data_IF_099009671537
#
_entry.id   IF_099009671537
#
_cell.length_a   1.000
_cell.length_b   1.000
_cell.length_c   1.000
_cell.angle_alpha   90.00
_cell.angle_beta   90.00
_cell.angle_gamma   90.00
#
_symmetry.space_group_name_H-M   'P 1'
#
loop_
_entity.id
_entity.type
_entity.pdbx_description
1 polymer ?
#
# COMPACT_ATOMS: atom_id res chain seq x y z
N UNK A 1 -70.49 -0.85 -45.18
CA UNK A 1 -69.49 -0.08 -44.33
C UNK A 1 -69.11 -0.39 -42.73
N UNK A 2 -70.07 -0.87 -42.09
CA UNK A 2 -70.19 -1.02 -40.60
C UNK A 2 -68.75 -1.47 -39.61
N UNK A 3 -68.68 -3.40 -41.08
CA UNK A 3 -67.25 -3.92 -40.34
C UNK A 3 -65.65 -3.22 -40.20
N UNK A 4 -65.63 -2.08 -41.45
CA UNK A 4 -64.66 -1.16 -41.34
C UNK A 4 -64.47 -0.13 -40.49
N UNK A 5 -65.35 0.69 -40.21
CA UNK A 5 -65.94 1.07 -38.91
C UNK A 5 -65.36 1.01 -37.64
N UNK A 6 -66.06 -0.58 -37.12
CA UNK A 6 -65.99 -1.21 -36.33
C UNK A 6 -64.32 -1.33 -35.97
N UNK A 7 -63.68 -2.03 -36.69
CA UNK A 7 -62.68 -2.71 -36.74
C UNK A 7 -61.22 -1.02 -36.45
N UNK A 8 -61.74 0.58 -37.20
CA UNK A 8 -61.23 1.31 -36.76
C UNK A 8 -61.40 1.67 -35.43
N UNK A 9 -62.33 1.62 -34.89
CA UNK A 9 -62.72 2.31 -33.89
C UNK A 9 -61.90 1.39 -32.43
N UNK A 10 -61.84 0.12 -32.66
CA UNK A 10 -61.24 -0.77 -32.09
C UNK A 10 -59.34 -0.75 -32.15
N UNK A 11 -58.79 -0.78 -33.28
CA UNK A 11 -57.79 0.27 -33.19
C UNK A 11 -57.61 1.35 -32.72
N UNK A 12 -58.18 2.34 -32.59
CA UNK A 12 -58.14 3.58 -31.69
C UNK A 12 -58.31 3.40 -30.55
N UNK A 13 -58.84 2.26 -29.84
CA UNK A 13 -59.35 1.91 -28.47
C UNK A 13 -57.80 1.46 -27.75
N UNK A 14 -57.69 0.56 -28.66
CA UNK A 14 -56.25 -0.03 -28.34
C UNK A 14 -54.56 0.89 -28.48
N UNK A 15 -55.09 1.69 -28.88
CA UNK A 15 -53.89 2.52 -29.32
C UNK A 15 -53.71 3.65 -27.93
N UNK A 16 -55.27 4.04 -27.90
CA UNK A 16 -55.67 5.19 -26.33
C UNK A 16 -55.00 4.42 -24.89
N UNK A 17 -55.45 2.55 -25.24
CA UNK A 17 -54.82 1.73 -23.84
C UNK A 17 -53.33 1.54 -23.96
N UNK A 18 -53.20 1.15 -25.17
CA UNK A 18 -51.69 1.45 -24.72
C UNK A 18 -50.82 2.71 -24.52
N UNK A 19 -51.58 3.81 -25.03
CA UNK A 19 -50.82 5.17 -24.93
C UNK A 19 -51.20 5.21 -23.19
N UNK A 20 -52.09 4.91 -22.67
CA UNK A 20 -52.20 5.20 -21.15
C UNK A 20 -51.66 4.46 -20.44
N UNK A 21 -51.29 3.15 -21.08
CA UNK A 21 -50.29 1.90 -19.90
C UNK A 21 -49.21 2.41 -19.99
N UNK A 22 -48.32 3.28 -21.09
CA UNK A 22 -47.51 4.24 -21.59
C UNK A 22 -47.27 4.90 -20.64
N UNK A 23 -48.11 6.28 -20.11
CA UNK A 23 -48.27 7.37 -19.79
C UNK A 23 -48.66 6.93 -18.13
N UNK A 24 -49.09 5.81 -17.46
CA UNK A 24 -49.03 5.10 -16.68
C UNK A 24 -47.56 4.83 -16.22
N UNK A 25 -47.40 3.93 -16.70
CA UNK A 25 -45.89 3.38 -16.56
C UNK A 25 -45.28 4.13 -16.53
N UNK A 26 -44.79 5.16 -17.52
CA UNK A 26 -43.69 5.67 -17.08
C UNK A 26 -43.76 7.25 -15.78
N UNK A 27 -44.53 7.78 -15.42
CA UNK A 27 -45.09 8.29 -14.68
C UNK A 27 -45.06 7.69 -13.28
N UNK A 28 -45.66 6.53 -12.91
CA UNK A 28 -45.61 5.56 -12.07
C UNK A 28 -44.14 5.31 -12.21
N UNK A 29 -43.55 4.50 -13.01
CA UNK A 29 -42.41 3.92 -12.80
C UNK A 29 -41.44 5.03 -12.91
N UNK A 30 -41.62 6.33 -13.03
CA UNK A 30 -40.40 7.53 -12.06
C UNK A 30 -40.65 7.58 -11.15
N UNK A 31 -41.92 7.40 -10.18
CA UNK A 31 -42.06 8.06 -8.84
C UNK A 31 -41.67 6.72 -7.91
N UNK A 32 -42.10 5.83 -8.26
CA UNK A 32 -42.09 3.83 -7.85
C UNK A 32 -41.03 3.41 -7.93
N UNK A 33 -40.18 4.14 -9.06
CA UNK A 33 -38.45 3.80 -9.24
C UNK A 33 -37.60 4.37 -8.15
N UNK A 34 -38.07 5.78 -7.97
CA UNK A 34 -37.11 7.04 -6.70
C UNK A 34 -37.38 5.98 -5.33
N UNK A 35 -38.41 5.57 -5.04
CA UNK A 35 -38.79 5.33 -3.93
C UNK A 35 -38.62 3.71 -3.49
N UNK A 36 -38.87 2.88 -4.55
CA UNK A 36 -38.03 1.45 -4.73
C UNK A 36 -36.34 1.61 -4.29
N UNK A 37 -35.99 2.19 -5.16
CA UNK A 37 -34.26 2.05 -4.88
C UNK A 37 -34.01 2.44 -3.42
N UNK A 38 -34.88 4.05 -2.89
CA UNK A 38 -34.49 4.26 -2.20
C UNK A 38 -34.69 3.36 -0.79
N UNK A 39 -35.87 2.67 -0.75
CA UNK A 39 -36.39 1.43 0.52
C UNK A 39 -35.35 0.40 0.47
N UNK A 40 -34.92 0.08 -0.79
CA UNK A 40 -33.86 -1.20 -1.27
C UNK A 40 -32.26 -1.09 -0.59
N UNK A 41 -32.07 0.28 -1.17
CA UNK A 41 -30.51 0.99 -0.34
C UNK A 41 -30.77 0.68 1.07
N UNK A 42 -31.48 1.98 2.04
CA UNK A 42 -31.46 1.84 2.94
C UNK A 42 -31.55 0.69 3.77
N UNK A 43 -32.54 -0.87 3.18
CA UNK A 43 -32.45 -1.84 3.91
C UNK A 43 -31.30 -2.36 3.28
N UNK A 44 -30.79 -2.42 2.64
CA UNK A 44 -29.42 -2.94 2.48
C UNK A 44 -28.52 -2.26 3.45
N UNK A 45 -28.47 -1.06 3.66
CA UNK A 45 -27.37 -0.40 4.53
C UNK A 45 -27.85 -1.09 5.70
N UNK A 46 -28.73 -1.08 6.86
CA UNK A 46 -28.81 -1.66 7.86
C UNK A 46 -28.70 -2.99 7.45
N UNK A 47 -28.28 -4.00 6.97
CA UNK A 47 -28.19 -5.20 7.03
C UNK A 47 -26.86 -5.59 6.51
N UNK A 48 -25.87 -4.38 5.84
CA UNK A 48 -24.90 -4.10 5.35
C UNK A 48 -24.51 -5.27 3.95
N UNK A 49 -25.68 -5.44 3.38
CA UNK A 49 -25.77 -6.09 2.07
C UNK A 49 -24.83 -5.53 0.96
N UNK A 50 -23.34 -5.97 1.10
CA UNK A 50 -22.68 -5.01 0.18
C UNK A 50 -23.36 -5.33 -1.23
N UNK A 51 -23.49 -6.37 -1.61
CA UNK A 51 -23.70 -6.85 -3.12
C UNK A 51 -24.56 -5.89 -3.75
N UNK A 52 -25.86 -5.69 -2.75
CA UNK A 52 -26.58 -5.19 -3.16
C UNK A 52 -27.03 -3.78 -3.53
N UNK A 53 -26.19 -3.23 -2.23
CA UNK A 53 -25.63 -1.69 -2.32
C UNK A 53 -24.66 -1.40 -3.16
N UNK A 54 -23.67 -1.89 -3.37
CA UNK A 54 -22.92 -1.93 -4.67
C UNK A 54 -23.51 -1.84 -6.03
N UNK A 55 -24.35 -2.82 -6.36
CA UNK A 55 -24.86 -2.91 -7.29
C UNK A 55 -26.19 -1.60 -7.70
N UNK A 56 -26.70 -1.14 -6.63
CA UNK A 56 -27.26 0.57 -6.65
C UNK A 56 -26.62 1.38 -6.78
N UNK A 57 -25.19 1.55 -6.66
CA UNK A 57 -24.56 2.89 -6.60
C UNK A 57 -24.29 3.46 -8.06
N UNK A 58 -24.15 4.33 -8.40
CA UNK A 58 -24.11 4.91 -9.62
C UNK A 58 -22.51 5.56 -9.54
N UNK A 59 -21.49 4.56 -9.74
CA UNK A 59 -20.35 4.16 -9.58
C UNK A 59 -19.89 4.28 -11.65
N UNK A 60 -18.85 5.15 -11.55
CA UNK A 60 -18.33 5.14 -12.53
C UNK A 60 -17.44 3.83 -12.49
N UNK A 61 -17.26 2.57 -13.22
CA UNK A 61 -16.30 1.39 -12.96
C UNK A 61 -15.10 1.54 -13.15
N UNK A 62 -14.36 1.91 -12.20
CA UNK A 62 -12.84 1.77 -12.40
C UNK A 62 -11.98 1.23 -11.78
N UNK A 63 -11.12 0.93 -11.61
CA UNK A 63 -9.84 0.05 -10.67
C UNK A 63 -10.20 0.18 -9.07
N UNK A 64 -10.21 0.99 -8.69
CA UNK A 64 -10.33 1.55 -7.50
C UNK A 64 -11.56 1.30 -6.89
N UNK A 65 -13.24 1.41 -7.76
CA UNK A 65 -13.92 1.19 -7.38
C UNK A 65 -14.84 -0.17 -7.53
N UNK A 66 -14.42 -0.98 -6.66
CA UNK A 66 -14.69 -2.84 -6.96
C UNK A 66 -15.54 -3.04 -5.70
N UNK A 67 -16.32 -3.99 -5.73
CA UNK A 67 -17.67 -4.65 -5.25
C UNK A 67 -16.59 -5.11 -3.50
N UNK A 68 -15.03 -5.26 -3.97
CA UNK A 68 -14.43 -6.26 -2.84
C UNK A 68 -14.02 -4.70 -1.67
N UNK A 69 -13.27 -3.71 -2.39
CA UNK A 69 -12.94 -2.50 -1.75
C UNK A 69 -13.85 -1.85 -1.07
N UNK A 70 -15.33 -1.82 -1.86
CA UNK A 70 -16.57 -1.41 -1.10
C UNK A 70 -16.98 -1.84 0.15
N UNK A 71 -16.70 -3.55 0.25
CA UNK A 71 -16.97 -4.00 1.42
C UNK A 71 -16.24 -3.64 2.83
N UNK A 72 -15.29 -3.13 2.47
CA UNK A 72 -14.11 -2.64 3.53
C UNK A 72 -14.79 -1.33 4.12
N UNK A 73 -15.11 -0.56 3.27
CA UNK A 73 -15.64 0.66 3.53
C UNK A 73 -16.80 0.52 4.22
N UNK A 74 -18.12 -0.44 4.20
CA UNK A 74 -18.76 -0.78 5.06
C UNK A 74 -19.01 -1.29 6.03
N UNK A 75 -17.49 -2.16 6.32
CA UNK A 75 -17.20 -2.79 7.58
C UNK A 75 -16.81 -1.82 8.25
N UNK A 76 -16.37 -0.48 8.09
CA UNK A 76 -15.93 0.46 8.96
C UNK A 76 -17.04 1.46 9.42
N UNK A 77 -18.75 1.69 8.76
CA UNK A 77 -19.45 2.43 9.36
C UNK A 77 -20.57 1.55 10.42
N UNK A 78 -21.13 2.32 11.06
CA UNK A 78 -22.46 1.62 11.87
C UNK A 78 -23.42 1.25 10.95
N UNK A 79 -23.63 0.59 11.66
CA UNK A 79 -25.03 -0.38 11.05
C UNK A 79 -26.06 -0.13 11.88
N UNK A 80 -27.21 0.51 11.07
CA UNK A 80 -28.79 1.17 11.42
C UNK A 80 -29.43 -0.13 12.10
N UNK A 81 -29.86 0.17 13.24
CA UNK A 81 -30.95 -1.17 13.51
C UNK A 81 -32.06 0.03 13.67
N UNK A 82 -33.35 -0.43 13.31
CA UNK A 82 -34.55 0.29 13.18
C UNK A 82 -36.13 -0.37 13.27
N UNK A 83 -37.17 -0.18 14.15
CA UNK A 83 -37.71 -1.24 14.07
C UNK A 83 -39.44 -0.74 13.21
N UNK A 84 -39.16 0.63 12.40
CA UNK A 84 -40.30 0.85 11.49
C UNK A 84 -39.38 2.07 10.64
N UNK A 85 -39.36 2.14 8.99
CA UNK A 85 -39.06 3.49 8.21
C UNK A 85 -40.70 3.51 7.02
N UNK A 86 -40.20 4.83 7.02
CA UNK A 86 -41.05 5.45 5.98
C UNK A 86 -40.58 6.65 5.31
N UNK A 87 -41.28 6.67 3.78
CA UNK A 87 -40.43 8.25 2.83
C UNK A 87 -41.14 9.11 3.25
N UNK A 88 -40.17 10.12 3.77
CA UNK A 88 -40.45 11.60 3.85
C UNK A 88 -40.56 12.06 2.73
N UNK A 89 -39.60 13.39 2.96
CA UNK A 89 -39.90 14.59 1.88
C UNK A 89 -39.07 13.60 0.59
N UNK A 90 -39.47 14.29 -0.38
CA UNK A 90 -38.94 14.06 -1.89
C UNK A 90 -38.48 15.07 -2.62
N UNK A 91 -37.60 15.59 -2.71
CA UNK A 91 -36.76 17.04 -3.46
C UNK A 91 -36.44 16.21 -4.97
N UNK A 92 -37.10 16.82 -5.68
CA UNK A 92 -36.78 16.65 -7.55
C UNK A 92 -35.86 17.63 -7.88
N UNK A 93 -35.06 17.38 -9.00
CA UNK A 93 -34.62 18.35 -9.96
C UNK A 93 -34.65 16.89 -11.28
N UNK A 94 -34.62 17.75 -12.63
CA UNK A 94 -34.42 17.16 -13.90
C UNK A 94 -33.55 15.53 -13.75
N UNK A 95 -32.68 15.82 -13.34
CA UNK A 95 -31.85 14.83 -13.58
C UNK A 95 -31.28 14.24 -11.70
N UNK A 96 -31.20 14.78 -11.12
CA UNK A 96 -31.26 14.39 -9.84
C UNK A 96 -32.54 14.44 -8.52
N UNK A 97 -32.63 13.85 -7.52
CA UNK A 97 -33.22 13.41 -7.02
C UNK A 97 -32.95 13.09 -5.69
N UNK A 98 -33.55 14.06 -4.23
CA UNK A 98 -33.01 13.41 -2.80
C UNK A 98 -33.90 13.19 -2.40
N UNK A 99 -34.32 11.81 -2.04
CA UNK A 99 -35.44 11.06 -1.46
C UNK A 99 -34.83 11.14 0.80
N UNK A 100 -35.77 11.19 1.55
CA UNK A 100 -35.65 11.41 2.98
C UNK A 100 -36.21 10.06 3.37
N UNK A 101 -35.63 8.97 4.11
CA UNK A 101 -36.48 7.98 4.66
C UNK A 101 -35.90 8.54 6.44
N UNK A 102 -37.29 8.26 7.20
CA UNK A 102 -37.76 8.50 8.59
C UNK A 102 -37.61 7.42 9.21
N UNK A 103 -36.79 6.95 9.61
CA UNK A 103 -37.07 6.16 10.21
C UNK A 103 -36.68 5.65 12.08
N UNK A 104 -37.23 5.03 12.87
CA UNK A 104 -37.23 4.76 14.48
C UNK A 104 -35.96 3.64 14.92
N UNK A 105 -35.28 4.66 15.31
CA UNK A 105 -34.16 3.63 16.05
C UNK A 105 -34.62 2.76 17.15
N UNK A 106 -34.23 1.68 17.14
CA UNK A 106 -34.45 0.59 18.14
C UNK A 106 -34.02 0.96 19.05
N UNK A 107 -32.67 1.33 19.36
CA UNK A 107 -32.54 1.55 21.12
C UNK A 107 -33.39 2.65 21.36
N UNK A 108 -34.03 3.58 21.53
CA UNK A 108 -34.34 4.68 22.22
C UNK A 108 -35.90 5.18 21.62
N UNK A 109 -36.09 4.84 20.39
CA UNK A 109 -37.17 5.29 19.58
C UNK A 109 -37.61 5.90 18.91
N UNK A 110 -36.20 7.07 18.97
CA UNK A 110 -35.91 8.34 18.36
C UNK A 110 -36.31 8.00 17.14
N UNK A 111 -37.10 9.26 16.29
CA UNK A 111 -36.84 9.78 14.96
C UNK A 111 -35.92 10.06 14.17
N UNK A 112 -35.20 9.57 12.97
CA UNK A 112 -33.75 10.32 12.32
C UNK A 112 -34.34 9.75 11.14
N UNK A 113 -33.20 10.70 10.23
CA UNK A 113 -33.68 10.63 8.60
C UNK A 113 -32.40 10.59 8.22
N UNK A 114 -32.76 9.96 6.90
CA UNK A 114 -31.44 9.05 6.07
C UNK A 114 -32.04 9.79 4.79
N UNK A 115 -31.06 10.57 4.25
CA UNK A 115 -31.09 11.15 2.96
C UNK A 115 -30.22 10.21 1.77
N UNK A 116 -30.95 10.20 0.84
CA UNK A 116 -30.58 9.38 -0.16
C UNK A 116 -30.50 10.13 -1.60
N UNK A 117 -29.65 10.83 -2.37
CA UNK A 117 -29.06 11.55 -3.56
C UNK A 117 -29.23 9.91 -4.66
N UNK A 118 -30.40 10.32 -5.53
CA UNK A 118 -29.75 9.99 -6.73
C UNK A 118 -30.09 10.34 -7.80
N UNK A 119 -29.29 9.95 -8.86
CA UNK A 119 -28.93 10.15 -10.00
C UNK A 119 -29.86 9.82 -11.49
N UNK A 120 -30.41 9.84 -12.28
CA UNK A 120 -30.99 9.22 -13.39
C UNK A 120 -30.19 9.08 -14.49
N UNK A 121 -30.28 8.04 -14.70
CA UNK A 121 -29.27 7.28 -15.73
C UNK A 121 -29.66 7.45 -16.98
N UNK A 122 -28.61 7.45 -17.98
CA UNK A 122 -29.22 7.89 -19.49
C UNK A 122 -30.32 6.59 -19.78
N UNK A 123 -29.66 5.33 -19.51
CA UNK A 123 -30.15 4.16 -20.02
C UNK A 123 -31.39 3.88 -19.28
N UNK A 124 -32.76 3.49 -20.16
CA UNK A 124 -33.92 3.35 -19.70
C UNK A 124 -34.10 1.81 -19.70
N UNK A 125 -34.95 1.35 -18.71
CA UNK A 125 -35.27 0.17 -18.28
C UNK A 125 -36.77 -0.15 -19.26
N UNK A 126 -37.04 -0.96 -20.25
CA UNK A 126 -37.48 -1.72 -21.42
C UNK A 126 -37.51 0.16 -22.45
N UNK A 127 -36.66 0.73 -22.32
CA UNK A 127 -36.60 1.89 -23.02
C UNK A 127 -37.12 3.17 -22.84
N UNK A 128 -37.90 2.64 -21.83
CA UNK A 128 -39.38 4.01 -21.34
C UNK A 128 -38.94 3.91 -20.24
N UNK A 129 -38.64 3.36 -19.33
CA UNK A 129 -38.80 3.53 -17.73
C UNK A 129 -37.70 4.09 -16.99
N UNK A 130 -37.73 5.40 -16.46
CA UNK A 130 -36.30 5.88 -15.78
C UNK A 130 -36.00 4.91 -15.23
N UNK A 131 -34.30 4.72 -15.11
CA UNK A 131 -33.48 4.12 -13.91
C UNK A 131 -32.80 4.41 -13.23
N UNK A 132 -32.98 4.68 -11.91
CA UNK A 132 -32.36 5.37 -10.99
C UNK A 132 -30.76 5.03 -9.95
N UNK A 133 -29.72 5.31 -9.73
CA UNK A 133 -28.98 4.79 -9.37
C UNK A 133 -28.61 5.87 -7.91
N UNK A 134 -27.53 5.25 -6.75
CA UNK A 134 -27.76 6.37 -5.82
C UNK A 134 -26.19 6.92 -5.73
N UNK A 135 -26.08 8.19 -5.61
CA UNK A 135 -24.84 8.74 -5.63
C UNK A 135 -23.88 8.19 -4.56
N UNK A 136 -22.70 7.35 -4.59
CA UNK A 136 -22.16 7.07 -4.38
C UNK A 136 -21.19 8.25 -2.95
N UNK A 137 -21.73 9.70 -2.82
CA UNK A 137 -21.20 10.67 -2.05
C UNK A 137 -20.26 10.42 -0.49
N UNK A 138 -20.95 9.53 0.28
CA UNK A 138 -20.59 8.71 0.87
C UNK A 138 -19.73 7.97 1.17
N UNK A 139 -19.30 7.57 0.05
CA UNK A 139 -18.54 5.84 -0.14
C UNK A 139 -16.93 6.42 -0.49
N UNK A 140 -17.14 7.60 -1.48
CA UNK A 140 -16.03 7.70 -2.34
C UNK A 140 -15.40 9.02 -1.94
N UNK A 141 -14.09 9.10 -1.68
CA UNK A 141 -13.24 10.39 -1.71
C UNK A 141 -12.69 10.73 -3.17
N UNK A 142 -12.22 11.94 -3.66
CA UNK A 142 -12.11 12.32 -4.72
C UNK A 142 -11.12 12.99 -4.72
N UNK A 143 -9.54 12.61 -5.75
CA UNK A 143 -8.92 13.58 -5.77
C UNK A 143 -7.81 13.40 -4.85
N UNK A 144 -7.43 12.32 -4.29
CA UNK A 144 -6.62 11.83 -3.23
C UNK A 144 -5.13 12.01 -4.23
N UNK A 145 -4.01 12.25 -2.95
CA UNK A 145 -2.78 12.06 -3.91
C UNK A 145 -1.95 11.28 -2.78
N UNK A 146 -1.49 10.59 -3.72
CA UNK A 146 -0.31 10.07 -2.35
C UNK A 146 1.02 10.02 -3.00
N UNK A 147 1.88 10.74 -1.87
CA UNK A 147 3.55 11.22 -2.06
C UNK A 147 4.51 9.83 -1.59
N UNK A 148 5.11 9.31 -2.79
CA UNK A 148 6.37 8.74 -2.40
C UNK A 148 7.87 9.03 -2.90
N UNK A 149 8.64 8.62 -2.23
CA UNK A 149 10.11 8.76 -3.08
C UNK A 149 9.95 8.66 -4.36
N UNK A 150 11.27 9.13 -5.05
CA UNK A 150 10.91 8.97 -6.58
C UNK A 150 11.29 7.83 -7.04
N UNK A 151 10.98 8.10 -8.61
CA UNK A 151 11.26 6.67 -9.43
C UNK A 151 10.62 4.63 -8.53
N UNK A 152 9.95 4.91 -7.64
CA UNK A 152 9.14 3.78 -7.24
C UNK A 152 7.92 3.95 -8.28
N UNK A 153 7.47 2.35 -8.38
CA UNK A 153 6.13 2.03 -8.57
C UNK A 153 5.38 1.63 -7.61
N UNK A 154 4.23 2.40 -7.67
CA UNK A 154 3.12 2.55 -6.74
C UNK A 154 2.29 1.60 -7.19
N UNK A 155 1.69 1.02 -5.92
CA UNK A 155 0.37 -0.24 -5.84
C UNK A 155 -0.54 0.46 -4.62
N UNK A 156 -2.49 0.52 -4.99
CA UNK A 156 -2.71 0.56 -3.73
C UNK A 156 -3.64 -0.71 -4.13
N UNK A 157 -4.12 -1.15 -3.30
CA UNK A 157 -5.17 -2.59 -3.53
C UNK A 157 -4.31 -3.89 -4.49
N UNK A 158 -3.37 -3.63 -4.41
CA UNK A 158 -2.58 -4.40 -5.37
C UNK A 158 -2.99 -3.93 -6.76
N UNK A 159 -2.97 -3.05 -7.26
CA UNK A 159 -3.43 -2.56 -8.09
C UNK A 159 -2.55 -1.30 -8.61
N UNK A 160 -1.51 -1.55 -9.60
CA UNK A 160 -0.35 0.16 -10.30
C UNK A 160 -1.31 1.18 -10.39
N UNK A 161 -0.59 2.21 -9.78
CA UNK A 161 -1.31 3.57 -9.98
C UNK A 161 -0.15 4.43 -11.27
N UNK A 162 -0.63 4.16 -12.04
CA UNK A 162 0.32 4.67 -13.51
C UNK A 162 0.35 6.40 -13.65
N UNK A 163 -0.70 7.40 -13.27
CA UNK A 163 -0.94 8.54 -13.11
C UNK A 163 -0.30 9.49 -11.76
N UNK A 164 0.70 9.84 -12.60
CA UNK A 164 2.37 9.99 -12.15
C UNK A 164 1.44 11.98 -12.04
N UNK A 165 1.01 12.77 -10.99
CA UNK A 165 0.91 14.08 -11.32
C UNK A 165 1.94 14.93 -11.67
N UNK A 166 2.94 15.13 -10.80
CA UNK A 166 4.30 16.16 -10.17
C UNK A 166 5.07 14.86 -9.98
N UNK A 167 6.41 15.25 -10.65
CA UNK A 167 8.12 14.52 -10.37
C UNK A 167 8.68 15.64 -9.76
N UNK A 168 9.68 15.38 -8.75
CA UNK A 168 10.62 16.44 -8.62
C UNK A 168 11.60 15.62 -7.98
N UNK A 169 12.46 16.35 -7.58
CA UNK A 169 13.80 15.76 -7.50
C UNK A 169 13.90 14.54 -6.87
N UNK A 170 13.38 14.40 -5.61
CA UNK A 170 13.02 13.14 -4.64
C UNK A 170 12.21 13.00 -4.19
N UNK A 171 11.12 13.23 -4.67
CA UNK A 171 9.20 12.62 -4.80
C UNK A 171 8.05 12.49 -5.97
N UNK A 172 7.88 11.90 -6.08
CA UNK A 172 7.09 11.32 -6.85
C UNK A 172 5.27 11.84 -6.20
N UNK A 173 4.17 12.19 -7.06
CA UNK A 173 3.47 12.64 -6.89
C UNK A 173 2.37 11.78 -7.88
N UNK A 174 1.46 11.12 -6.79
CA UNK A 174 0.52 10.07 -7.45
C UNK A 174 -1.38 10.39 -7.23
N UNK A 175 -2.02 10.33 -8.28
CA UNK A 175 -3.28 10.91 -8.51
C UNK A 175 -4.46 9.63 -8.15
N UNK A 176 -5.31 9.54 -7.39
CA UNK A 176 -6.50 8.42 -7.38
C UNK A 176 -7.65 9.47 -7.83
N UNK A 177 -8.24 9.78 -8.95
CA UNK A 177 -9.33 10.44 -9.24
C UNK A 177 -10.67 10.35 -8.21
N UNK A 178 -10.82 9.16 -8.27
CA UNK A 178 -11.97 8.51 -7.24
C UNK A 178 -11.39 7.20 -6.54
N UNK A 179 -11.67 6.99 -5.45
CA UNK A 179 -11.08 5.54 -4.48
C UNK A 179 -12.45 5.79 -3.25
N UNK A 180 -12.54 4.34 -2.66
CA UNK A 180 -13.85 4.26 -1.97
C UNK A 180 -13.12 5.02 -0.02
N UNK A 181 -13.90 5.49 0.20
CA UNK A 181 -13.23 5.77 2.06
C UNK A 181 -13.33 4.29 2.51
N UNK A 182 -12.40 5.16 3.84
CA UNK A 182 -11.69 3.83 4.79
C UNK A 182 -9.91 3.21 4.28
N UNK A 183 -9.66 2.51 4.61
CA UNK A 183 -8.02 1.61 5.21
C UNK A 183 -7.94 1.10 3.40
N UNK A 184 -7.14 1.26 3.11
CA UNK A 184 -6.33 0.93 1.78
C UNK A 184 -4.43 0.41 1.77
N UNK A 185 -4.65 -0.72 1.47
CA UNK A 185 -3.36 -1.30 1.25
C UNK A 185 -2.51 -0.45 0.19
N UNK A 186 -1.09 0.22 0.73
CA UNK A 186 -0.01 0.89 -0.33
C UNK A 186 0.97 -0.10 0.02
N UNK A 187 1.79 -0.23 -1.45
CA UNK A 187 2.83 -1.11 -1.37
C UNK A 187 3.92 -0.39 -2.85
N UNK A 188 5.20 -0.06 -2.42
CA UNK A 188 6.08 0.85 -3.37
C UNK A 188 7.22 -0.21 -3.23
N UNK A 189 7.57 -0.20 -4.65
CA UNK A 189 8.56 -1.23 -5.32
C UNK A 189 9.42 -0.07 -6.06
N UNK A 190 10.51 -0.85 -5.83
CA UNK A 190 11.96 0.42 -6.18
C UNK A 190 12.92 -1.05 -7.26
N UNK A 191 12.32 -1.08 -8.33
CA UNK A 191 12.97 -2.13 -9.47
C UNK A 191 12.38 -3.46 -8.52
N UNK A 192 13.26 -4.00 -8.09
CA UNK A 192 12.68 -5.92 -8.27
C UNK A 192 13.01 -5.82 -6.15
N UNK A 193 12.77 -4.68 -5.35
CA UNK A 193 12.69 -5.10 -3.95
C UNK A 193 11.12 -4.35 -3.77
N UNK A 194 10.98 -5.47 -3.06
CA UNK A 194 9.34 -4.67 -2.43
C UNK A 194 9.31 -4.15 -1.34
N UNK A 195 8.96 -2.86 -0.91
CA UNK A 195 8.77 -2.62 0.34
C UNK A 195 7.79 -2.91 1.17
N UNK A 196 7.50 -2.77 2.50
CA UNK A 196 6.58 -3.54 3.33
C UNK A 196 5.10 -2.99 3.46
N UNK A 197 4.09 -3.41 2.90
CA UNK A 197 2.49 -2.59 2.32
C UNK A 197 2.27 -1.71 3.73
N UNK A 198 1.81 -0.66 3.65
CA UNK A 198 1.23 0.50 4.63
C UNK A 198 -0.19 0.37 4.32
N UNK A 199 -1.10 0.27 5.75
CA UNK A 199 -2.37 0.95 5.55
C UNK A 199 -2.11 2.44 5.55
N UNK A 200 -3.49 2.84 4.61
CA UNK A 200 -3.56 4.12 4.41
C UNK A 200 -4.97 4.71 4.75
N UNK A 201 -5.90 5.66 5.56
CA UNK A 201 -7.19 5.73 5.60
C UNK A 201 -7.02 6.87 4.80
N UNK A 202 -8.44 6.81 3.87
CA UNK A 202 -8.32 8.39 3.09
C UNK A 202 -10.10 8.20 3.68
N UNK A 203 -10.71 9.26 3.78
CA UNK A 203 -11.57 9.86 4.44
C UNK A 203 -12.15 11.24 4.24
N UNK A 204 -11.23 11.83 3.23
CA UNK A 204 -11.96 13.34 2.59
C UNK A 204 -11.40 13.57 1.01
N UNK A 205 -11.99 14.34 0.63
CA UNK A 205 -11.47 14.77 -0.90
C UNK A 205 -10.27 15.42 -1.11
N UNK A 206 -9.63 15.57 -1.81
CA UNK A 206 -8.13 16.35 -1.71
C UNK A 206 -7.13 15.53 -0.81
N UNK A 207 -7.35 14.70 0.12
CA UNK A 207 -6.37 13.84 0.71
C UNK A 207 -4.98 13.94 -0.11
N UNK A 208 -4.40 14.45 0.79
CA UNK A 208 -2.62 14.09 0.35
C UNK A 208 -2.21 13.66 1.43
N UNK A 209 -1.20 12.16 1.36
CA UNK A 209 -0.62 11.19 2.26
C UNK A 209 0.73 11.08 1.64
N UNK A 210 1.79 11.18 2.70
CA UNK A 210 3.42 10.87 2.21
C UNK A 210 2.90 9.35 2.44
N UNK A 211 3.51 8.56 1.68
CA UNK A 211 3.97 7.35 2.11
C UNK A 211 5.50 7.25 1.89
N UNK A 212 6.16 7.35 3.50
CA UNK A 212 7.62 7.56 3.29
C UNK A 212 8.47 6.35 4.33
N UNK A 213 7.95 5.12 4.49
CA UNK A 213 7.82 4.24 5.71
C UNK A 213 8.62 3.42 5.14
N UNK A 214 10.20 3.44 4.54
CA UNK A 214 10.92 2.46 4.00
C UNK A 214 10.87 1.46 4.91
N UNK A 215 10.93 0.36 4.90
CA UNK A 215 10.91 -1.11 5.56
C UNK A 215 10.70 -1.70 4.06
N UNK A 216 11.88 -2.81 4.30
CA UNK A 216 11.87 -4.37 2.79
C UNK A 216 11.23 -5.13 3.54
N UNK A 217 10.36 -5.62 2.68
CA UNK A 217 9.32 -6.79 2.94
C UNK A 217 10.54 -8.64 3.83
N UNK A 218 10.52 -9.03 3.86
CA UNK A 218 11.00 -10.19 5.00
C UNK A 218 11.76 -11.12 4.14
N UNK A 219 11.22 -11.28 2.42
CA UNK A 219 12.22 -11.92 1.66
C UNK A 219 13.39 -11.13 1.44
N UNK A 220 13.43 -9.53 0.87
CA UNK A 220 14.64 -9.03 0.55
C UNK A 220 15.39 -8.53 1.32
N UNK A 221 14.62 -8.17 2.85
CA UNK A 221 15.43 -8.19 4.19
C UNK A 221 16.32 -9.37 4.64
N UNK A 222 16.29 -10.29 4.15
CA UNK A 222 16.97 -11.92 4.60
C UNK A 222 17.76 -11.91 3.04
N UNK A 223 17.61 -11.67 2.44
CA UNK A 223 18.61 -11.63 1.21
C UNK A 223 19.51 -10.75 1.63
N UNK A 224 19.26 -9.31 2.03
CA UNK A 224 20.22 -8.39 2.13
C UNK A 224 21.25 -8.71 3.68
N UNK A 225 20.84 -9.15 4.42
CA UNK A 225 21.41 -9.83 5.43
C UNK A 225 22.12 -11.50 5.24
N UNK A 226 21.73 -12.07 4.25
CA UNK A 226 22.70 -13.32 3.97
C UNK A 226 23.94 -12.46 2.87
N UNK A 227 24.17 -11.71 2.18
CA UNK A 227 24.88 -11.19 1.53
C UNK A 227 25.70 -10.01 2.24
N UNK A 228 25.40 -9.62 3.49
CA UNK A 228 26.07 -8.89 5.09
C UNK A 228 27.03 -10.25 5.37
N UNK A 229 26.63 -11.25 5.28
CA UNK A 229 27.71 -11.92 6.55
C UNK A 229 28.42 -12.63 5.34
N UNK A 230 28.52 -12.62 3.74
CA UNK A 230 28.89 -12.65 3.12
C UNK A 230 30.43 -11.88 2.92
N UNK A 231 29.81 -11.11 2.81
CA UNK A 231 30.96 -9.52 2.66
C UNK A 231 31.69 -9.59 3.82
N UNK A 232 31.02 -9.62 5.25
CA UNK A 232 31.88 -9.32 5.97
C UNK A 232 32.80 -10.65 6.63
N UNK A 233 32.64 -11.59 5.87
CA UNK A 233 33.65 -13.00 5.99
C UNK A 233 35.10 -12.71 4.32
N UNK A 234 34.18 -12.22 3.62
CA UNK A 234 34.98 -12.23 2.68
C UNK A 234 36.22 -10.61 2.74
N UNK A 235 35.32 -9.62 3.25
CA UNK A 235 36.73 -8.41 4.00
C UNK A 235 37.32 -8.96 5.24
N UNK A 236 37.06 -9.83 5.64
CA UNK A 236 37.91 -9.69 7.17
C UNK A 236 38.83 -11.30 6.62
N UNK A 237 38.05 -11.67 6.09
CA UNK A 237 39.64 -13.14 5.74
C UNK A 237 40.22 -12.04 4.50
N UNK A 238 39.95 -11.76 3.61
CA UNK A 238 40.53 -11.07 3.12
C UNK A 238 41.79 -10.33 3.11
N UNK A 239 41.12 -9.45 4.49
CA UNK A 239 42.06 -8.81 4.94
C UNK A 239 43.45 -9.22 5.66
N UNK A 240 42.93 -10.55 6.16
CA UNK A 240 43.87 -11.16 6.96
C UNK A 240 44.75 -12.15 6.12
N UNK A 241 44.60 -12.56 4.97
CA UNK A 241 45.21 -12.82 4.11
C UNK A 241 46.17 -11.89 3.32
N UNK A 242 45.69 -11.11 3.68
CA UNK A 242 46.55 -9.90 2.66
C UNK A 242 45.96 -9.41 1.28
N UNK A 243 44.90 -10.36 0.21
CA UNK A 243 44.39 -10.24 -0.25
C UNK A 243 44.37 -8.79 -1.07
N UNK A 244 44.88 -8.30 -1.90
CA UNK A 244 45.02 -7.08 -2.73
C UNK A 244 43.27 -6.93 -3.06
N UNK A 245 42.96 -5.44 -2.83
CA UNK A 245 41.53 -5.15 -2.72
C UNK A 245 41.36 -5.32 -4.35
N UNK A 246 41.95 -5.55 -4.90
CA UNK A 246 41.63 -4.65 -6.52
C UNK A 246 40.36 -6.85 -6.84
N UNK A 247 41.52 -7.65 -5.84
CA UNK A 247 40.68 -9.12 -6.33
C UNK A 247 39.40 -9.17 -5.33
N UNK A 248 38.88 -8.34 -4.88
CA UNK A 248 37.91 -8.90 -3.48
C UNK A 248 35.89 -8.49 -4.29
N UNK A 249 36.16 -8.09 -5.13
CA UNK A 249 34.79 -7.27 -5.97
C UNK A 249 34.56 -6.34 -5.14
N UNK A 250 34.50 -5.47 -4.61
CA UNK A 250 33.70 -4.98 -4.05
C UNK A 250 33.97 -3.23 -4.40
N UNK A 251 33.02 -2.14 -4.11
CA UNK A 251 33.62 -0.72 -4.76
C UNK A 251 34.33 -0.35 -4.15
N UNK A 252 34.49 0.50 -5.01
CA UNK A 252 36.21 1.43 -4.88
C UNK A 252 35.55 1.89 -3.38
N UNK A 253 34.97 2.86 -2.95
CA UNK A 253 34.63 3.63 -1.40
C UNK A 253 35.17 2.78 -0.35
N UNK A 254 34.93 1.31 -0.77
CA UNK A 254 35.97 0.34 0.67
C UNK A 254 37.19 0.40 0.93
N UNK A 255 37.99 0.95 -0.54
CA UNK A 255 39.34 0.45 0.02
C UNK A 255 39.93 1.10 0.69
N UNK A 256 39.37 2.18 1.34
CA UNK A 256 39.99 3.33 2.79
C UNK A 256 39.49 2.29 3.87
N UNK A 257 38.62 1.80 4.15
CA UNK A 257 37.87 1.09 4.99
C UNK A 257 39.08 -0.58 5.19
N UNK A 258 39.07 -1.23 4.01
CA UNK A 258 39.50 -2.28 4.14
C UNK A 258 41.04 -2.29 4.51
N UNK A 259 41.47 -0.83 3.71
CA UNK A 259 43.39 -0.85 4.23
C UNK A 259 43.55 -0.98 5.47
N UNK A 260 42.25 -0.13 6.29
CA UNK A 260 42.36 -0.08 7.40
C UNK A 260 42.74 -1.12 8.49
N UNK A 261 41.11 -2.26 8.00
CA UNK A 261 41.39 -3.50 8.18
C UNK A 261 42.57 -4.39 8.23
N UNK A 262 43.51 -4.15 6.79
CA UNK A 262 44.27 -5.13 6.71
C UNK A 262 45.27 -4.48 6.98
N UNK A 263 45.47 -3.22 7.93
CA UNK A 263 46.22 -2.97 8.58
C UNK A 263 46.02 -3.20 10.32
N UNK A 264 45.00 -3.77 10.71
CA UNK A 264 44.87 -4.20 12.52
C UNK A 264 45.39 -5.59 12.29
N UNK A 265 45.55 -6.19 11.08
CA UNK A 265 46.14 -7.72 10.53
C UNK A 265 47.44 -7.44 11.07
N UNK A 266 48.08 -6.49 10.59
CA UNK A 266 49.89 -6.07 9.95
C UNK A 266 50.31 -5.09 10.97
N UNK A 267 49.43 -4.95 11.97
CA UNK A 267 49.94 -4.06 13.49
C UNK A 267 50.60 -5.05 14.47
N UNK A 268 50.59 -5.73 14.51
CA UNK A 268 51.38 -6.94 15.43
C UNK A 268 52.60 -7.02 15.56
N UNK A 269 52.89 -6.14 16.06
CA UNK A 269 54.63 -6.16 16.79
C UNK A 269 55.16 -6.91 16.42
N UNK A 270 56.14 -7.11 15.54
CA UNK A 270 57.20 -8.62 15.01
C UNK A 270 57.22 -9.97 15.98
N UNK A 271 56.46 -9.81 17.36
CA UNK A 271 56.59 -10.59 18.25
C UNK A 271 54.77 -11.45 18.80
N UNK A 272 53.96 -10.65 17.74
CA UNK A 272 52.77 -11.02 17.88
C UNK A 272 51.83 -11.19 16.74
N UNK A 273 51.40 -12.12 15.93
CA UNK A 273 50.54 -12.61 14.84
C UNK A 273 49.00 -13.55 15.04
N UNK A 274 48.04 -12.41 14.44
CA UNK A 274 46.70 -13.72 14.24
C UNK A 274 47.45 -14.91 12.96
N UNK A 275 46.86 -15.82 13.30
CA UNK A 275 47.15 -17.17 12.66
C UNK A 275 46.04 -17.99 12.35
N UNK A 276 44.71 -17.38 13.13
CA UNK A 276 43.47 -17.90 12.76
C UNK A 276 42.69 -16.95 13.11
N UNK A 277 41.44 -16.80 12.82
CA UNK A 277 40.46 -16.40 12.74
C UNK A 277 38.79 -16.93 12.22
N UNK A 278 38.03 -17.15 13.13
CA UNK A 278 36.47 -17.67 12.57
C UNK A 278 35.52 -16.54 13.73
N UNK A 279 34.28 -16.60 12.90
CA UNK A 279 33.16 -15.98 13.21
C UNK A 279 32.00 -16.71 13.93
N UNK A 280 31.41 -16.36 14.85
CA UNK A 280 30.51 -17.18 15.22
C UNK A 280 29.11 -16.28 15.63
N UNK A 281 28.28 -16.69 15.79
CA UNK A 281 26.89 -15.91 15.86
C UNK A 281 26.84 -14.53 15.33
N UNK A 282 27.36 -14.26 14.23
CA UNK A 282 27.00 -13.17 13.17
C UNK A 282 25.49 -13.13 12.89
N UNK A 283 25.26 -11.88 13.11
CA UNK A 283 23.89 -11.68 12.99
C UNK A 283 23.21 -10.28 12.60
N UNK A 284 22.89 -9.77 11.19
CA UNK A 284 22.21 -8.53 11.17
C UNK A 284 20.91 -8.17 10.87
N UNK A 285 21.29 -6.84 11.85
CA UNK A 285 19.80 -6.32 12.12
C UNK A 285 19.58 -4.80 11.13
N UNK A 286 18.29 -4.75 9.95
CA UNK A 286 18.71 -3.65 9.46
C UNK A 286 17.78 -2.55 10.49
N UNK A 287 18.78 -1.44 11.12
CA UNK A 287 18.50 -0.83 11.95
C UNK A 287 17.66 0.80 10.90
N UNK A 288 17.86 0.90 9.55
CA UNK A 288 17.69 2.44 8.40
C UNK A 288 17.21 1.88 7.66
N UNK A 289 16.22 2.20 6.23
CA UNK A 289 16.12 2.33 5.11
C UNK A 289 15.86 3.43 4.86
N UNK A 290 16.41 4.55 4.02
CA UNK A 290 16.44 5.72 3.61
C UNK A 290 16.80 6.26 2.30
N UNK A 291 15.98 6.79 0.81
CA UNK A 291 16.57 7.68 0.05
C UNK A 291 17.59 8.51 0.85
N UNK A 292 18.54 8.69 -0.17
CA UNK A 292 19.72 9.78 0.28
C UNK A 292 20.23 10.18 -1.39
N UNK A 293 20.15 10.96 -1.73
CA UNK A 293 20.23 11.34 -3.26
C UNK A 293 20.01 10.53 -4.62
N UNK A 294 18.97 10.86 -4.30
CA UNK A 294 18.09 9.35 -5.28
C UNK A 294 18.68 7.65 -5.58
N UNK A 295 19.27 7.81 -4.01
CA UNK A 295 20.03 6.12 -4.23
C UNK A 295 18.96 5.86 -2.80
N UNK A 296 18.24 4.28 -2.61
CA UNK A 296 17.95 3.58 -1.86
C UNK A 296 19.39 3.44 -0.85
N UNK A 297 19.50 3.51 0.74
CA UNK A 297 20.56 3.31 1.46
C UNK A 297 19.89 2.40 2.09
N UNK A 298 20.46 1.35 2.62
CA UNK A 298 20.54 0.57 4.08
C UNK A 298 21.55 0.24 5.24
N UNK A 299 21.01 1.07 6.45
CA UNK A 299 21.94 0.81 7.25
C UNK A 299 21.93 -0.43 8.39
N UNK A 300 22.64 -1.42 8.19
CA UNK A 300 22.71 -2.49 9.52
C UNK A 300 23.79 -2.97 9.95
N UNK A 301 23.28 -3.11 11.64
CA UNK A 301 23.92 -3.48 12.94
C UNK A 301 24.72 -4.43 12.85
N UNK A 302 25.53 -5.34 12.53
CA UNK A 302 26.15 -6.36 12.74
C UNK A 302 26.44 -6.51 14.24
N UNK A 303 25.98 -8.02 14.78
CA UNK A 303 26.73 -8.47 15.98
C UNK A 303 27.25 -9.67 16.11
N UNK A 304 27.89 -10.00 16.69
CA UNK A 304 28.56 -11.03 16.63
C UNK A 304 29.86 -11.56 17.67
N UNK A 305 30.46 -12.43 17.34
CA UNK A 305 31.61 -12.61 17.94
C UNK A 305 33.32 -12.87 16.88
N UNK A 306 33.94 -12.44 17.06
CA UNK A 306 35.13 -12.82 16.14
C UNK A 306 35.92 -13.81 17.20
N UNK A 307 36.19 -15.40 16.98
CA UNK A 307 36.77 -16.16 17.88
C UNK A 307 38.39 -15.83 16.76
N UNK A 308 39.45 -15.63 17.54
CA UNK A 308 40.79 -15.20 16.98
C UNK A 308 42.27 -16.18 17.76
N UNK A 309 42.75 -16.62 16.80
CA UNK A 309 44.66 -17.17 16.99
C UNK A 309 45.54 -16.58 17.04
N UNK A 310 46.48 -16.40 17.95
CA UNK A 310 47.60 -15.47 17.88
C UNK A 310 48.70 -15.90 18.67
N UNK A 311 49.84 -15.63 17.68
CA UNK A 311 51.01 -16.28 18.51
C UNK A 311 51.40 -14.97 19.30
N UNK A 312 52.06 -15.04 20.57
CA UNK A 312 52.69 -14.12 21.52
C UNK A 312 54.16 -14.65 22.31
N UNK A 313 55.12 -13.71 21.81
CA UNK A 313 56.20 -13.41 22.04
C UNK A 313 57.03 -13.11 23.62
N UNK A 314 57.56 -14.10 24.59
CA UNK A 314 57.36 -13.53 25.64
C UNK A 314 58.71 -12.89 25.69
N UNK A 315 58.68 -11.56 26.41
CA UNK A 315 59.59 -10.41 26.51
C UNK A 315 60.78 -11.23 26.79
N UNK A 316 60.51 -11.84 27.76
CA UNK A 316 62.26 -12.68 28.87
C UNK A 316 62.60 -13.87 28.07
N UNK A 317 61.69 -14.74 27.85
CA UNK A 317 62.67 -16.41 27.26
C UNK A 317 62.45 -16.48 25.11
N UNK A 318 62.34 -14.69 24.67
CA UNK A 318 61.59 -15.43 23.06
C UNK A 318 61.11 -17.00 22.86
N UNK A 319 59.99 -17.58 23.69
CA UNK A 319 59.36 -18.68 23.28
C UNK A 319 58.22 -17.95 22.79
N UNK A 320 57.71 -18.17 21.50
CA UNK A 320 56.54 -17.98 20.97
C UNK A 320 55.32 -19.37 21.76
N UNK A 321 54.15 -18.92 22.42
CA UNK A 321 53.03 -19.31 22.48
C UNK A 321 51.82 -19.15 21.70
N UNK A 322 50.95 -20.00 21.79
CA UNK A 322 49.45 -19.78 21.10
C UNK A 322 48.40 -19.39 22.19
N UNK A 323 48.04 -18.35 21.83
CA UNK A 323 46.52 -17.73 22.50
C UNK A 323 45.61 -17.23 21.80
N UNK A 324 44.49 -17.99 22.27
CA UNK A 324 43.25 -17.71 21.75
C UNK A 324 42.39 -16.96 22.68
N UNK A 325 41.84 -16.15 21.78
CA UNK A 325 40.77 -15.04 22.44
C UNK A 325 39.89 -14.89 21.18
N UNK A 326 38.56 -13.75 22.22
CA UNK A 326 37.26 -13.52 21.78
C UNK A 326 36.90 -12.40 22.02
N UNK A 327 36.47 -11.66 20.63
CA UNK A 327 35.98 -10.61 20.61
C UNK A 327 34.64 -10.10 20.43
N UNK A 328 33.63 -9.10 20.94
CA UNK A 328 32.63 -8.73 20.31
C UNK A 328 32.56 -7.75 19.04
N UNK A 329 31.73 -8.51 18.30
CA UNK A 329 31.70 -8.11 16.92
C UNK A 329 30.65 -7.03 16.82
N UNK A 330 30.56 -5.43 16.71
CA UNK A 330 29.87 -4.87 16.76
C UNK A 330 30.25 -3.66 15.60
N UNK A 331 29.38 -3.96 14.39
CA UNK A 331 29.46 -2.55 13.30
C UNK A 331 28.55 -2.51 12.64
N UNK A 332 28.73 -0.86 11.97
CA UNK A 332 27.97 -0.58 11.09
C UNK A 332 27.90 -0.56 9.73
N UNK A 333 27.12 -1.22 8.91
CA UNK A 333 27.84 -1.17 7.34
C UNK A 333 26.44 -0.39 6.58
N UNK A 334 26.85 0.15 5.64
CA UNK A 334 25.85 1.04 4.77
C UNK A 334 25.86 0.43 3.53
N UNK A 335 25.10 0.21 2.86
CA UNK A 335 24.39 -0.37 1.15
C UNK A 335 23.55 0.30 0.46
N UNK A 336 23.83 0.79 -0.88
CA UNK A 336 23.42 1.06 -1.76
C UNK A 336 22.69 0.72 -2.73
N UNK A 337 21.39 0.54 -2.80
CA UNK A 337 21.32 -0.05 -4.14
C UNK A 337 21.23 0.18 -5.17
N UNK A 338 22.26 -0.09 -6.17
CA UNK A 338 22.97 0.22 -7.32
C UNK A 338 22.37 -0.58 -8.60
N UNK A 339 21.90 -0.30 -9.76
CA UNK A 339 21.92 -1.18 -10.95
C UNK A 339 21.28 -2.63 -10.42
N UNK A 340 20.24 -2.45 -9.58
CA UNK A 340 19.12 -3.68 -9.04
C UNK A 340 20.16 -4.47 -8.45
N UNK A 341 21.41 -3.95 -7.57
CA UNK A 341 21.68 -4.75 -6.57
C UNK A 341 21.89 -4.04 -5.52
N UNK A 342 21.94 -4.89 -3.99
CA UNK A 342 22.98 -4.28 -3.06
C UNK A 342 24.36 -4.06 -3.29
N UNK A 343 24.95 -2.76 -3.07
CA UNK A 343 26.82 -2.86 -2.96
C UNK A 343 26.89 -2.10 -1.43
N UNK A 344 27.56 -2.41 -1.07
CA UNK A 344 28.51 -2.72 0.34
C UNK A 344 29.58 -0.85 0.10
N UNK A 345 29.14 -0.09 1.01
CA UNK A 345 29.85 1.54 0.32
C UNK A 345 30.50 1.78 1.79
N UNK A 346 30.36 1.27 3.05
CA UNK A 346 31.48 1.83 3.81
C UNK A 346 30.81 1.09 5.39
N UNK A 347 31.72 1.41 6.09
CA UNK A 347 31.51 0.36 6.86
C UNK A 347 32.33 1.38 8.45
N UNK A 348 31.06 1.68 9.27
CA UNK A 348 31.12 2.21 10.05
C UNK A 348 31.35 0.79 11.32
N UNK A 349 32.46 1.77 12.42
CA UNK A 349 32.88 1.01 13.28
C UNK A 349 33.59 -0.25 13.40
N UNK A 350 34.69 -0.66 13.32
CA UNK A 350 35.10 -1.43 12.87
C UNK A 350 35.95 -1.98 14.96
N UNK A 351 35.75 -3.38 15.12
CA UNK A 351 36.14 -4.07 16.31
C UNK A 351 37.54 -4.07 16.00
N UNK A 352 38.23 -3.51 17.15
CA UNK A 352 39.80 -3.49 17.60
C UNK A 352 39.87 -4.70 17.90
N UNK A 353 40.90 -5.85 17.24
CA UNK A 353 41.82 -6.98 18.01
C UNK A 353 42.77 -6.40 18.79
N UNK A 354 42.56 -7.48 20.11
CA UNK A 354 43.99 -6.87 21.05
C UNK A 354 44.73 -8.15 21.00
N UNK A 355 45.81 -8.25 20.64
CA UNK A 355 47.08 -9.26 20.35
C UNK A 355 48.56 -8.67 20.47
#
# INVERSE_FOLDING_TARGET
MKRRVLNIIIIVEIVFILAGVLVFGVTNGRYYGMVNITKEYFQSYAKKDVKNLYSMLNIQKSAWLKENSFAKSIESIEGIRYSKFSIGDIQREKQRATVDIVYQEDKDGTEKHFLVNLSKQKKKALSIFPVWKVEPDHFVVKDVEIVTPKDVTLYVDGIEVEKKLESSALEDVYRIDQIFLGEHIIQERVDNVELRPQKVNFHQDKQRVEVKNMLLNSEDERGLLSLLEKDVKTLWTGAYEKTDFGDLSFDSALKRDYWLLQQQFSRGNRKNQIIGMAFSHLKGKLIQLQWTDDVLQAEILVTGNIDYCYTQSSWFSKEVSEKQNEVDFNAQFNYQYVNQHWVLVEINHMPSLDY
#
